data_IF_558055074576
#
_entry.id   IF_558055074576
#
_cell.length_a   1.000
_cell.length_b   1.000
_cell.length_c   1.000
_cell.angle_alpha   90.00
_cell.angle_beta   90.00
_cell.angle_gamma   90.00
#
_symmetry.space_group_name_H-M   'P 1'
#
loop_
_entity.id
_entity.type
_entity.pdbx_description
1 polymer ?
#
# COMPACT_ATOMS: atom_id res chain seq x y z
N UNK A 1 5.48 8.59 -30.93
CA UNK A 1 3.74 9.03 -31.59
C UNK A 1 2.84 8.15 -29.94
N UNK A 2 1.76 9.22 -29.63
CA UNK A 2 1.22 8.79 -28.52
C UNK A 2 -0.18 7.76 -29.27
N UNK A 3 -0.35 6.96 -28.54
CA UNK A 3 -1.45 5.75 -28.90
C UNK A 3 -2.35 6.78 -29.01
N UNK A 4 -2.84 6.32 -30.35
CA UNK A 4 -4.77 7.52 -30.35
C UNK A 4 -5.76 6.46 -29.46
N UNK A 5 -5.73 6.61 -28.32
CA UNK A 5 -6.92 6.71 -27.41
C UNK A 5 -8.21 6.96 -28.51
N UNK A 6 -9.06 5.48 -28.20
CA UNK A 6 -10.89 5.58 -28.56
C UNK A 6 -11.32 6.45 -27.76
N UNK A 7 -12.32 6.92 -28.85
CA UNK A 7 -13.13 8.30 -28.15
C UNK A 7 -13.60 8.07 -26.97
N UNK A 8 -14.14 6.73 -26.92
CA UNK A 8 -14.93 6.81 -25.17
C UNK A 8 -13.55 6.22 -24.74
N UNK A 9 -12.15 5.62 -24.60
CA UNK A 9 -11.28 5.77 -23.52
C UNK A 9 -11.00 7.41 -23.37
N UNK A 10 -10.65 8.16 -24.25
CA UNK A 10 -10.36 10.14 -23.86
C UNK A 10 -11.61 10.67 -22.91
N UNK A 11 -12.83 9.83 -23.12
CA UNK A 11 -14.13 10.58 -22.13
C UNK A 11 -14.25 9.80 -21.23
N UNK A 12 -13.15 9.08 -20.48
CA UNK A 12 -13.04 8.20 -19.73
C UNK A 12 -11.42 8.90 -18.58
N UNK A 13 -11.28 9.85 -19.49
CA UNK A 13 -9.48 10.33 -18.72
C UNK A 13 -10.40 11.17 -17.55
N UNK A 14 -9.59 11.04 -16.45
CA UNK A 14 -9.48 11.19 -15.45
C UNK A 14 -8.80 12.78 -15.47
N UNK A 15 -9.86 13.52 -15.03
CA UNK A 15 -9.52 15.36 -15.00
C UNK A 15 -8.78 15.45 -13.80
N UNK A 16 -7.99 16.06 -13.67
CA UNK A 16 -7.26 16.81 -12.64
C UNK A 16 -8.59 17.56 -11.85
N UNK A 17 -8.27 17.09 -10.48
CA UNK A 17 -9.34 17.61 -9.61
C UNK A 17 -9.08 19.19 -9.39
N UNK A 18 -10.19 20.24 -9.66
CA UNK A 18 -10.63 21.69 -9.68
C UNK A 18 -10.37 21.95 -8.30
N UNK A 19 -10.46 20.87 -7.38
CA UNK A 19 -10.66 21.75 -5.77
C UNK A 19 -9.12 21.14 -5.42
N UNK A 20 -8.73 20.49 -5.91
CA UNK A 20 -7.05 20.55 -4.90
C UNK A 20 -6.08 21.92 -4.75
N UNK A 21 -6.76 23.07 -4.77
CA UNK A 21 -5.84 24.29 -4.56
C UNK A 21 -6.94 24.60 -2.96
N UNK A 22 -7.71 24.22 -2.92
CA UNK A 22 -8.42 24.49 -1.47
C UNK A 22 -8.45 23.52 -0.44
N UNK A 23 -7.37 22.42 -0.66
CA UNK A 23 -7.42 21.13 0.82
C UNK A 23 -6.00 21.76 1.29
N UNK A 24 -6.03 21.51 2.44
CA UNK A 24 -4.69 21.68 3.13
C UNK A 24 -3.34 20.92 2.61
N UNK A 25 -1.93 20.87 2.81
CA UNK A 25 -0.79 20.43 1.92
C UNK A 25 -1.54 18.75 2.06
N UNK A 26 -1.71 17.70 3.37
CA UNK A 26 -1.28 16.80 3.59
C UNK A 26 -2.46 15.96 2.76
N UNK A 27 -3.80 16.09 2.72
CA UNK A 27 -5.22 15.88 1.92
C UNK A 27 -4.87 16.51 0.27
N UNK A 28 -4.39 17.40 -0.33
CA UNK A 28 -3.84 17.74 -1.43
C UNK A 28 -3.15 16.87 -1.69
N UNK A 29 -2.12 16.40 -1.33
CA UNK A 29 -0.58 15.52 -1.77
C UNK A 29 -1.36 13.94 -1.80
N UNK A 30 -2.11 13.72 -1.09
CA UNK A 30 -3.07 12.69 -0.99
C UNK A 30 -3.94 12.28 -2.32
N UNK A 31 -4.77 13.17 -2.33
CA UNK A 31 -5.35 13.68 -3.81
C UNK A 31 -4.20 13.58 -5.18
N UNK A 32 -3.47 14.17 -5.05
CA UNK A 32 -2.53 14.16 -5.74
C UNK A 32 -1.79 12.85 -6.59
N UNK A 33 -1.36 12.14 -5.65
CA UNK A 33 -0.82 11.20 -6.04
C UNK A 33 -1.66 10.14 -6.36
N UNK A 34 -3.41 10.47 -5.25
CA UNK A 34 -4.59 9.18 -6.40
C UNK A 34 -4.91 9.84 -7.85
N UNK A 35 -5.53 10.74 -7.68
CA UNK A 35 -4.82 11.35 -9.56
C UNK A 35 -4.15 10.91 -10.33
N UNK A 36 -2.78 10.98 -9.67
CA UNK A 36 -1.76 10.53 -11.21
C UNK A 36 -1.45 8.72 -11.03
N UNK A 37 -2.17 8.22 -9.92
CA UNK A 37 -1.80 6.56 -9.59
C UNK A 37 -3.49 6.32 -10.41
N UNK A 38 -4.56 7.11 -11.04
CA UNK A 38 -5.44 6.63 -12.04
C UNK A 38 -5.46 7.23 -13.16
N UNK A 39 -4.72 8.33 -12.86
CA UNK A 39 -4.41 9.18 -14.66
C UNK A 39 -3.53 7.80 -15.44
N UNK A 40 -2.62 7.39 -15.02
CA UNK A 40 -1.41 6.61 -15.53
C UNK A 40 -2.41 4.88 -15.48
N UNK A 41 -3.03 4.38 -14.70
CA UNK A 41 -3.94 3.31 -15.11
C UNK A 41 -4.89 3.53 -16.04
N UNK A 42 -5.41 4.48 -16.40
CA UNK A 42 -6.36 4.48 -17.75
C UNK A 42 -5.72 4.88 -18.84
N UNK A 43 -4.56 5.13 -18.81
CA UNK A 43 -3.42 5.22 -19.83
C UNK A 43 -2.94 3.85 -20.30
N UNK A 44 -2.57 3.13 -19.19
CA UNK A 44 -2.02 2.36 -19.41
C UNK A 44 -2.89 1.07 -19.83
N UNK A 45 -4.46 1.03 -19.14
CA UNK A 45 -5.21 0.19 -19.53
C UNK A 45 -5.49 0.46 -21.21
N UNK A 46 -5.90 1.85 -21.38
CA UNK A 46 -6.44 2.35 -22.55
C UNK A 46 -5.58 2.20 -23.88
N UNK A 47 -4.23 1.60 -23.79
CA UNK A 47 -2.98 1.07 -24.36
C UNK A 47 -3.27 -0.11 -24.60
N UNK A 48 -2.81 -1.28 -23.28
CA UNK A 48 -3.31 -2.57 -23.59
C UNK A 48 -4.23 -3.26 -24.15
N UNK A 49 -5.50 -2.49 -24.15
CA UNK A 49 -6.58 -3.09 -24.34
C UNK A 49 -6.66 -2.69 -26.47
N UNK A 50 -5.60 -1.73 -27.17
CA UNK A 50 -5.92 -1.71 -28.17
C UNK A 50 -4.81 -2.03 -28.82
N UNK A 51 -3.50 -2.46 -27.88
CA UNK A 51 -1.85 -3.02 -28.49
C UNK A 51 -1.69 -4.58 -28.08
N UNK A 52 -2.76 -4.91 -26.83
CA UNK A 52 -2.01 -6.29 -26.37
C UNK A 52 -3.53 -6.38 -25.90
N UNK A 53 -4.50 -7.60 -26.66
CA UNK A 53 -5.68 -7.40 -25.88
C UNK A 53 -5.39 -8.97 -25.21
N UNK A 54 -4.11 -9.86 -25.13
CA UNK A 54 -4.10 -10.83 -24.38
C UNK A 54 -3.87 -10.65 -22.14
N UNK A 55 -2.90 -9.36 -22.63
CA UNK A 55 -2.70 -8.53 -21.29
C UNK A 55 -4.06 -7.64 -20.62
N UNK A 56 -4.40 -7.24 -21.66
CA UNK A 56 -5.91 -6.49 -20.80
C UNK A 56 -6.79 -7.48 -20.72
N UNK A 57 -7.25 -8.80 -21.54
CA UNK A 57 -8.10 -9.50 -21.14
C UNK A 57 -7.83 -10.74 -19.67
N UNK A 58 -6.40 -10.59 -19.40
CA UNK A 58 -5.69 -11.42 -17.82
C UNK A 58 -6.53 -10.50 -16.86
N UNK A 59 -6.20 -9.48 -16.49
CA UNK A 59 -7.06 -8.76 -15.57
C UNK A 59 -8.21 -8.45 -15.16
N UNK A 60 -9.24 -8.94 -16.98
CA UNK A 60 -10.29 -8.79 -16.40
C UNK A 60 -11.34 -10.49 -16.55
N UNK A 61 -10.12 -11.38 -16.47
CA UNK A 61 -10.76 -12.66 -16.23
C UNK A 61 -11.75 -12.59 -15.09
N UNK A 62 -13.09 -13.12 -14.14
CA UNK A 62 -13.49 -13.18 -13.52
C UNK A 62 -13.42 -13.90 -11.61
N UNK A 63 -11.51 -14.16 -11.99
CA UNK A 63 -11.12 -15.00 -10.96
C UNK A 63 -10.10 -13.89 -10.40
N UNK A 64 -9.46 -12.91 -11.35
CA UNK A 64 -8.36 -11.90 -11.69
C UNK A 64 -8.46 -11.00 -10.49
N UNK A 65 -9.65 -10.72 -9.80
CA UNK A 65 -10.25 -10.05 -8.55
C UNK A 65 -10.27 -10.78 -7.48
N UNK A 66 -10.30 -12.06 -7.44
CA UNK A 66 -10.10 -12.72 -6.23
C UNK A 66 -8.69 -13.35 -6.38
N UNK A 67 -7.69 -13.47 -6.96
CA UNK A 67 -6.64 -14.17 -7.05
C UNK A 67 -5.81 -12.49 -6.34
N UNK A 68 -6.06 -11.43 -7.20
CA UNK A 68 -5.31 -10.46 -6.93
C UNK A 68 -5.36 -9.82 -5.10
N UNK A 69 -6.88 -10.31 -4.69
CA UNK A 69 -7.23 -9.53 -3.14
C UNK A 69 -6.43 -11.19 -2.55
N UNK A 70 -6.35 -12.62 -2.85
CA UNK A 70 -5.82 -13.75 -2.02
C UNK A 70 -4.34 -13.09 -2.05
N UNK A 71 -3.65 -12.68 -3.43
CA UNK A 71 -2.13 -11.82 -3.13
C UNK A 71 -1.65 -11.18 -2.35
N UNK A 72 -2.84 -10.26 -2.36
CA UNK A 72 -2.50 -9.11 -1.52
C UNK A 72 -2.97 -9.35 0.25
N UNK A 73 -3.79 -10.16 0.34
CA UNK A 73 -3.60 -10.65 2.18
C UNK A 73 -2.67 -11.45 2.45
N UNK A 74 -2.18 -12.29 1.71
CA UNK A 74 -1.14 -13.37 1.72
C UNK A 74 0.41 -12.45 1.72
N UNK A 75 0.50 -11.33 0.69
CA UNK A 75 1.39 -11.06 1.65
C UNK A 75 1.54 -9.74 2.12
N UNK A 76 0.61 -9.17 2.88
CA UNK A 76 0.35 -7.98 4.04
C UNK A 76 1.13 -8.61 5.23
N UNK A 77 1.72 -8.42 5.73
CA UNK A 77 2.19 -8.26 7.06
C UNK A 77 1.24 -8.69 8.02
N UNK A 78 1.26 -9.76 8.80
CA UNK A 78 0.66 -10.14 9.97
C UNK A 78 0.16 -9.47 11.23
N UNK A 79 -0.74 -8.42 10.62
CA UNK A 79 -1.25 -7.89 12.13
C UNK A 79 -1.86 -8.79 12.66
N UNK A 80 -2.21 -9.57 13.57
CA UNK A 80 -3.49 -10.62 13.70
C UNK A 80 -4.55 -10.91 13.29
N UNK A 81 -4.84 -10.47 12.04
CA UNK A 81 -6.33 -10.70 11.37
C UNK A 81 -6.27 -11.41 10.28
N UNK A 82 -6.75 -12.67 10.77
CA UNK A 82 -6.90 -13.22 9.03
C UNK A 82 -8.22 -13.41 8.58
N UNK A 83 -9.02 -12.89 9.02
CA UNK A 83 -10.89 -12.44 8.28
C UNK A 83 -10.72 -12.18 6.94
N UNK A 84 -10.06 -11.57 5.90
CA UNK A 84 -9.80 -11.05 4.73
C UNK A 84 -9.56 -12.38 4.64
N UNK A 85 -8.33 -12.99 4.61
CA UNK A 85 -7.91 -14.24 4.09
C UNK A 85 -8.54 -14.80 4.38
N UNK A 86 -9.59 -15.58 5.34
CA UNK A 86 -10.59 -16.63 5.68
C UNK A 86 -11.93 -16.18 4.41
N UNK A 87 -12.12 -14.87 4.56
CA UNK A 87 -13.22 -14.51 3.45
C UNK A 87 -12.71 -14.66 1.73
N UNK A 88 -12.02 -14.54 1.01
CA UNK A 88 -11.43 -14.86 0.27
C UNK A 88 -11.14 -16.09 -0.18
N UNK A 89 -10.63 -17.09 0.92
CA UNK A 89 -10.62 -18.65 0.76
C UNK A 89 -11.43 -19.26 0.70
N UNK A 90 -12.81 -19.07 1.15
CA UNK A 90 -14.30 -18.94 1.54
C UNK A 90 -14.68 -18.84 -0.16
N UNK A 91 -14.65 -17.93 -0.62
CA UNK A 91 -15.17 -17.56 -2.41
C UNK A 91 -14.60 -18.12 -3.65
N UNK A 92 -13.40 -19.42 -2.93
CA UNK A 92 -12.85 -20.38 -3.87
C UNK A 92 -13.53 -21.50 -4.13
N UNK A 93 -13.83 -21.63 -5.04
CA UNK A 93 -15.10 -22.92 -5.63
C UNK A 93 -14.88 -24.02 -5.51
N UNK A 94 -13.39 -24.22 -4.77
CA UNK A 94 -13.22 -25.96 -4.09
C UNK A 94 -13.71 -25.75 -2.91
N UNK A 95 -13.59 -24.70 -2.00
CA UNK A 95 -13.05 -24.28 -0.53
C UNK A 95 -15.08 -24.03 -0.64
N UNK A 96 -15.88 -23.30 -1.16
CA UNK A 96 -17.24 -23.18 -0.90
C UNK A 96 -18.09 -24.33 -0.71
N UNK A 97 -17.86 -25.70 -1.47
CA UNK A 97 -18.66 -26.34 -1.56
C UNK A 97 -18.47 -27.24 0.12
N UNK A 98 -17.63 -26.70 1.10
CA UNK A 98 -16.97 -27.24 2.50
C UNK A 98 -17.46 -26.52 3.18
N UNK A 99 -18.02 -25.14 3.11
CA UNK A 99 -18.43 -24.38 3.69
C UNK A 99 -19.82 -23.43 3.74
N UNK A 100 -20.63 -23.68 4.85
CA UNK A 100 -21.59 -23.30 4.57
C UNK A 100 -21.83 -21.34 4.46
N UNK A 101 -22.15 -20.88 3.15
CA UNK A 101 -21.55 -19.53 2.34
C UNK A 101 -22.35 -18.49 2.96
N UNK A 102 -23.63 -18.30 3.74
CA UNK A 102 -24.41 -17.20 3.94
C UNK A 102 -24.46 -16.66 5.62
N UNK A 103 -24.08 -17.50 6.43
CA UNK A 103 -24.27 -17.41 7.67
C UNK A 103 -22.78 -17.36 8.00
N UNK A 104 -22.00 -17.06 7.51
CA UNK A 104 -20.40 -16.92 7.75
C UNK A 104 -19.88 -15.69 7.38
N UNK A 105 -20.35 -15.37 5.96
CA UNK A 105 -19.66 -14.19 5.38
C UNK A 105 -20.26 -13.10 6.37
N UNK A 106 -21.68 -12.92 6.61
CA UNK A 106 -21.76 -11.81 7.40
C UNK A 106 -21.35 -11.73 9.11
N UNK A 107 -20.93 -12.79 9.35
CA UNK A 107 -20.22 -12.61 10.76
C UNK A 107 -18.63 -12.32 10.61
N UNK A 108 -18.18 -13.03 9.51
CA UNK A 108 -16.64 -12.22 8.99
C UNK A 108 -16.67 -11.17 8.77
N UNK A 109 -17.60 -10.34 8.14
CA UNK A 109 -17.45 -8.90 7.73
C UNK A 109 -17.17 -8.29 9.09
N UNK A 110 -18.71 -8.44 10.26
CA UNK A 110 -18.87 -7.88 11.16
C UNK A 110 -17.35 -7.79 12.62
N UNK A 111 -16.75 -9.14 12.19
CA UNK A 111 -15.49 -9.67 12.67
C UNK A 111 -13.91 -8.95 12.66
N UNK A 112 -14.72 -8.76 11.06
CA UNK A 112 -13.56 -8.12 10.61
C UNK A 112 -13.47 -6.17 10.88
N UNK A 113 -15.01 -5.55 11.16
CA UNK A 113 -14.90 -4.26 11.33
C UNK A 113 -14.28 -4.17 12.69
N UNK A 114 -14.67 -5.21 13.76
CA UNK A 114 -14.21 -5.62 15.42
C UNK A 114 -13.00 -5.27 15.98
N UNK A 115 -12.16 -6.26 14.70
CA UNK A 115 -10.94 -6.28 14.22
C UNK A 115 -10.40 -5.28 14.44
N UNK A 116 -10.86 -4.41 12.97
CA UNK A 116 -9.95 -3.05 12.58
C UNK A 116 -10.24 -1.72 12.99
N UNK A 117 -11.62 -2.02 13.85
CA UNK A 117 -11.44 -0.77 14.94
C UNK A 117 -10.57 -0.85 16.31
N UNK A 118 -10.19 -2.11 16.76
CA UNK A 118 -9.52 -2.38 17.64
C UNK A 118 -7.87 -2.19 17.55
N UNK A 119 -7.70 -2.25 16.53
CA UNK A 119 -5.80 -2.11 15.58
C UNK A 119 -6.11 -0.89 15.49
N UNK A 120 -6.91 0.21 15.10
CA UNK A 120 -7.05 1.21 14.97
C UNK A 120 -6.45 1.92 16.54
N UNK A 121 -7.80 1.47 17.60
CA UNK A 121 -7.20 2.17 18.75
C UNK A 121 -5.88 1.89 19.41
N UNK A 122 -5.03 0.59 18.88
CA UNK A 122 -3.71 -0.48 19.41
C UNK A 122 -2.83 0.77 19.08
N UNK A 123 -2.75 1.15 17.52
CA UNK A 123 -2.30 1.56 16.56
C UNK A 123 -1.79 3.35 17.37
N UNK A 124 -2.99 3.81 17.61
CA UNK A 124 -3.03 5.45 18.39
C UNK A 124 -2.18 5.12 19.56
N UNK A 125 -2.66 4.29 20.36
CA UNK A 125 -2.02 4.13 21.72
C UNK A 125 -0.55 3.61 21.75
N UNK A 126 0.33 2.95 20.89
CA UNK A 126 1.08 2.37 20.64
C UNK A 126 1.86 3.45 19.78
N UNK A 127 1.22 4.06 19.28
CA UNK A 127 2.18 5.12 18.23
C UNK A 127 3.05 4.44 17.22
N UNK A 128 2.41 3.71 16.37
CA UNK A 128 2.48 2.90 15.39
C UNK A 128 1.68 2.53 14.33
N UNK A 129 2.25 2.74 12.80
CA UNK A 129 1.30 3.19 11.78
C UNK A 129 0.91 1.39 11.05
N UNK A 130 0.43 1.27 10.05
CA UNK A 130 0.47 0.32 9.26
C UNK A 130 1.17 -0.43 8.68
N UNK A 131 2.07 0.27 8.42
CA UNK A 131 3.77 -0.07 7.68
C UNK A 131 4.89 0.07 9.14
N UNK A 132 4.11 0.14 10.55
CA UNK A 132 5.22 -0.15 11.67
C UNK A 132 5.29 1.56 12.17
N UNK A 133 6.54 1.59 12.91
CA UNK A 133 7.56 2.65 13.99
C UNK A 133 7.45 3.29 13.03
N UNK A 134 8.03 3.51 11.75
CA UNK A 134 8.09 4.44 10.90
C UNK A 134 8.00 4.43 9.74
N UNK A 135 7.28 5.31 8.96
CA UNK A 135 6.27 4.42 7.54
C UNK A 135 7.68 4.95 6.52
N UNK A 136 7.51 3.84 5.32
CA UNK A 136 8.29 3.85 4.83
C UNK A 136 8.86 5.76 3.90
N UNK A 137 7.67 6.11 3.65
CA UNK A 137 8.10 7.54 3.20
C UNK A 137 9.18 8.50 4.03
N UNK A 138 8.54 8.06 5.48
CA UNK A 138 9.56 8.91 6.56
C UNK A 138 10.90 8.26 6.95
N UNK A 139 11.07 6.47 6.38
CA UNK A 139 11.84 5.92 7.43
C UNK A 139 13.64 6.74 6.82
N UNK A 140 14.13 7.43 5.72
CA UNK A 140 15.53 7.95 5.62
C UNK A 140 15.37 9.20 6.61
N UNK A 141 14.59 9.78 6.98
CA UNK A 141 14.59 11.26 7.36
C UNK A 141 14.80 10.49 9.53
N UNK A 142 13.77 9.48 9.61
CA UNK A 142 14.07 8.65 10.98
C UNK A 142 15.23 8.87 11.07
N UNK A 143 15.96 7.58 10.22
CA UNK A 143 16.99 6.49 10.50
C UNK A 143 18.21 7.98 10.80
N UNK A 144 18.20 9.00 9.57
CA UNK A 144 19.10 9.91 9.87
C UNK A 144 19.12 10.85 11.60
N UNK A 145 18.06 10.76 11.77
CA UNK A 145 17.43 11.55 13.36
C UNK A 145 18.12 10.86 13.72
N UNK A 146 17.88 9.67 14.01
CA UNK A 146 18.25 8.94 15.40
C UNK A 146 19.78 8.08 15.40
N UNK A 147 20.67 8.48 13.74
CA UNK A 147 22.29 8.61 13.66
C UNK A 147 22.87 9.87 14.33
N UNK A 148 22.22 10.72 14.07
CA UNK A 148 22.07 12.33 14.76
C UNK A 148 22.19 12.43 16.35
N UNK A 149 21.11 11.74 16.73
CA UNK A 149 21.03 11.80 18.75
C UNK A 149 21.90 10.52 19.23
N UNK A 150 22.37 9.86 18.41
CA UNK A 150 23.41 8.82 19.08
C UNK A 150 24.52 9.51 19.06
N UNK A 151 24.80 9.93 17.73
CA UNK A 151 26.35 10.70 18.12
C UNK A 151 26.05 11.96 18.49
N UNK A 152 24.98 12.52 19.37
CA UNK A 152 24.96 13.68 20.45
C UNK A 152 25.26 13.18 21.57
N UNK A 153 24.67 11.59 21.85
CA UNK A 153 24.89 11.46 23.40
C UNK A 153 26.17 10.50 23.27
N UNK A 154 26.98 10.25 22.37
CA UNK A 154 28.36 10.28 22.50
C UNK A 154 29.16 10.78 23.26
N UNK A 155 29.77 10.71 24.53
CA UNK A 155 30.28 11.28 25.88
C UNK A 155 31.48 11.81 24.96
N UNK A 156 32.28 10.82 24.06
CA UNK A 156 34.17 10.66 23.82
C UNK A 156 33.60 11.18 22.37
N UNK A 157 35.09 11.66 21.81
CA UNK A 157 35.41 11.73 20.49
C UNK A 157 35.61 10.02 19.55
N UNK A 158 36.20 9.50 20.48
CA UNK A 158 36.23 7.74 20.58
C UNK A 158 34.71 6.93 20.40
N UNK A 159 33.50 7.47 20.81
CA UNK A 159 32.47 6.76 21.22
C UNK A 159 32.00 7.62 19.73
N UNK A 160 32.04 8.64 19.46
CA UNK A 160 31.33 8.97 17.94
C UNK A 160 31.91 7.91 16.91
N UNK A 161 33.20 8.35 16.72
CA UNK A 161 34.12 7.40 16.01
C UNK A 161 33.26 6.04 15.73
N UNK A 162 33.53 5.69 17.21
CA UNK A 162 32.95 4.01 17.04
C UNK A 162 31.06 3.83 16.67
N UNK A 163 30.58 5.14 17.06
CA UNK A 163 29.04 5.07 16.15
C UNK A 163 28.64 5.40 15.16
N UNK A 164 29.96 5.68 14.36
CA UNK A 164 30.17 6.15 12.90
C UNK A 164 30.49 4.89 12.20
N UNK A 165 31.26 4.49 12.73
CA UNK A 165 31.72 3.16 11.81
C UNK A 165 30.80 1.76 11.72
N UNK A 166 30.05 1.96 13.11
CA UNK A 166 29.19 0.53 13.23
C UNK A 166 27.56 0.76 13.44
N UNK A 167 26.89 1.90 12.43
CA UNK A 167 26.15 2.05 12.52
C UNK A 167 25.37 1.19 11.86
N UNK A 168 24.01 0.75 13.08
CA UNK A 168 23.82 -0.64 12.74
C UNK A 168 22.76 -0.82 11.52
N UNK A 169 22.37 0.21 10.72
CA UNK A 169 21.69 0.55 9.72
C UNK A 169 22.32 1.16 8.21
N UNK A 170 24.20 1.09 8.30
CA UNK A 170 25.04 1.85 7.62
C UNK A 170 24.76 0.59 6.66
N UNK A 171 24.41 -0.43 6.10
CA UNK A 171 24.43 -1.51 4.91
C UNK A 171 23.24 -1.20 4.05
N UNK A 172 22.49 -0.24 4.70
CA UNK A 172 21.70 0.69 3.90
C UNK A 172 21.93 1.45 3.11
N UNK A 173 22.03 1.72 1.96
CA UNK A 173 22.43 2.77 0.99
C UNK A 173 21.55 4.22 1.18
N UNK A 174 21.88 4.99 2.36
CA UNK A 174 21.16 6.15 2.40
C UNK A 174 21.13 7.66 2.13
N UNK A 175 22.17 6.85 1.05
CA UNK A 175 22.71 8.20 -0.43
C UNK A 175 21.17 8.02 -1.39
N UNK A 176 20.97 6.85 -1.59
CA UNK A 176 19.83 7.04 -2.84
C UNK A 176 20.59 7.03 -4.23
N UNK A 177 22.20 6.10 -4.20
CA UNK A 177 22.63 6.14 -5.18
C UNK A 177 22.12 4.86 -6.08
N UNK A 178 20.61 4.30 -6.55
CA UNK A 178 20.95 3.64 -7.49
C UNK A 178 20.59 4.07 -8.72
#
# INVERSE_FOLDING_TARGET
MDPQLTPELQRAIVKKPEYLDELDKDDRQKDIQLYRRRHTHFYYVGATITTLNSHYNAPSHDKALLRKKLYQHTAEPWEGNSIPLKTDLVQLPYLVRFLSREATMDKMLEQQQDIDQKMEILREILGVSTDGWVSFERYDGEANEMKAKALRYADSGLGREMTEHNWPFDDFDEDGNR
#
